data_IF_858255497982
#
_entry.id   IF_858255497982
#
_cell.length_a   1.000
_cell.length_b   1.000
_cell.length_c   1.000
_cell.angle_alpha   90.00
_cell.angle_beta   90.00
_cell.angle_gamma   90.00
#
_symmetry.space_group_name_H-M   'P 1'
#
loop_
_entity.id
_entity.type
_entity.pdbx_description
1 polymer ?
#
# COMPACT_ATOMS: atom_id res chain seq x y z
N UNK A 1 17.68 -7.84 16.74
CA UNK A 1 17.13 -8.77 16.69
C UNK A 1 15.58 -8.59 15.86
N UNK A 2 15.28 -9.42 15.45
CA UNK A 2 14.57 -9.66 14.28
C UNK A 2 13.47 -8.97 14.92
N UNK A 3 12.21 -8.32 14.14
CA UNK A 3 11.10 -7.99 15.01
C UNK A 3 9.72 -9.03 14.82
N UNK A 4 9.75 -9.35 16.10
CA UNK A 4 8.12 -10.69 16.51
C UNK A 4 7.10 -10.14 15.89
N UNK A 5 6.36 -10.87 14.68
CA UNK A 5 5.21 -10.11 14.30
C UNK A 5 4.51 -11.32 14.34
N UNK A 6 2.88 -10.91 14.84
CA UNK A 6 1.69 -11.25 14.58
C UNK A 6 1.53 -11.19 12.95
N UNK A 7 0.39 -12.16 12.83
CA UNK A 7 -0.42 -11.52 11.21
C UNK A 7 -1.82 -11.89 11.00
N UNK A 8 -2.32 -10.46 11.02
CA UNK A 8 -3.94 -11.27 11.20
C UNK A 8 -4.61 -11.03 9.74
N UNK A 9 -5.35 -12.12 9.44
CA UNK A 9 -6.15 -12.44 8.24
C UNK A 9 -5.76 -13.45 7.38
N UNK A 10 -6.13 -14.00 6.63
CA UNK A 10 -5.94 -15.18 5.44
C UNK A 10 -6.27 -14.41 3.93
N UNK A 11 -5.96 -13.43 4.07
CA UNK A 11 -6.43 -12.29 2.49
C UNK A 11 -5.35 -12.91 1.76
N UNK A 12 -5.32 -12.89 0.29
CA UNK A 12 -4.58 -12.61 -0.64
C UNK A 12 -3.33 -12.26 -0.30
N UNK A 13 -3.26 -11.01 -0.22
CA UNK A 13 -1.98 -10.44 0.00
C UNK A 13 -1.42 -10.84 1.18
N UNK A 14 -2.09 -11.25 2.67
CA UNK A 14 -0.84 -12.27 3.91
C UNK A 14 -0.55 -13.24 3.00
N UNK A 15 -1.47 -13.88 2.54
CA UNK A 15 -0.55 -15.41 1.44
C UNK A 15 0.74 -15.44 0.98
N UNK A 16 0.51 -14.26 -0.15
CA UNK A 16 1.38 -13.60 -0.95
C UNK A 16 2.90 -13.30 0.59
N UNK A 17 2.71 -12.76 1.21
CA UNK A 17 3.64 -11.93 2.29
C UNK A 17 4.11 -13.18 3.00
N UNK A 18 3.21 -13.91 3.41
CA UNK A 18 3.40 -15.33 3.72
C UNK A 18 4.58 -16.57 2.81
N UNK A 19 4.51 -16.45 2.09
CA UNK A 19 5.18 -17.36 1.11
C UNK A 19 6.56 -16.44 0.87
N UNK A 20 6.96 -15.61 1.44
CA UNK A 20 7.94 -15.40 0.84
C UNK A 20 9.00 -14.66 2.75
N UNK A 21 8.00 -14.11 3.78
CA UNK A 21 8.75 -13.38 4.83
C UNK A 21 9.10 -14.24 5.64
N UNK A 22 8.96 -15.45 5.28
CA UNK A 22 9.69 -16.42 6.55
C UNK A 22 11.56 -16.64 5.63
N UNK A 23 11.67 -15.75 4.66
CA UNK A 23 13.27 -15.85 4.40
C UNK A 23 13.83 -14.23 4.97
N UNK A 24 13.27 -13.65 5.38
CA UNK A 24 13.33 -11.99 5.95
C UNK A 24 14.34 -12.22 7.20
N UNK A 25 15.48 -11.82 7.34
CA UNK A 25 16.15 -11.84 8.46
C UNK A 25 15.65 -10.76 9.50
N UNK A 26 14.99 -9.77 9.12
CA UNK A 26 13.83 -8.69 9.72
C UNK A 26 12.96 -9.31 10.33
N UNK A 27 12.77 -9.86 10.48
CA UNK A 27 10.96 -10.76 10.68
C UNK A 27 11.45 -11.84 11.59
N UNK A 28 10.76 -11.93 12.90
CA UNK A 28 10.49 -13.23 13.32
C UNK A 28 8.77 -13.40 13.04
N UNK A 29 8.07 -14.74 12.56
CA UNK A 29 6.88 -14.87 12.30
C UNK A 29 6.43 -15.43 13.61
N UNK A 30 5.52 -15.10 14.70
CA UNK A 30 5.26 -15.79 16.01
C UNK A 30 4.16 -16.36 16.03
N UNK A 31 2.50 -15.48 15.48
CA UNK A 31 1.51 -16.02 15.39
C UNK A 31 0.58 -15.30 14.24
N UNK A 32 -0.28 -16.13 13.83
CA UNK A 32 -0.87 -16.17 12.76
C UNK A 32 -2.60 -15.93 13.17
N UNK A 33 -3.77 -15.10 13.14
CA UNK A 33 -4.61 -14.72 13.68
C UNK A 33 -5.94 -14.54 12.38
N UNK A 34 -6.85 -15.65 12.32
CA UNK A 34 -7.99 -15.79 11.48
C UNK A 34 -9.38 -15.60 12.45
N UNK A 35 -10.78 -15.41 11.09
CA UNK A 35 -11.73 -15.76 11.71
C UNK A 35 -12.08 -17.70 11.83
N UNK A 36 -12.93 -17.98 12.75
CA UNK A 36 -13.13 -18.99 13.02
C UNK A 36 -13.38 -20.65 11.58
N UNK A 37 -13.92 -19.19 10.43
CA UNK A 37 -14.38 -20.09 9.38
C UNK A 37 -13.28 -20.06 8.31
N UNK A 38 -12.01 -19.53 8.49
CA UNK A 38 -11.24 -19.19 7.77
C UNK A 38 -10.16 -20.61 8.39
N UNK A 39 -10.14 -21.28 10.00
CA UNK A 39 -9.14 -21.41 10.52
C UNK A 39 -8.41 -22.62 9.42
N UNK A 40 -9.12 -23.57 9.27
CA UNK A 40 -8.11 -24.54 8.11
C UNK A 40 -7.46 -23.91 7.05
N UNK A 41 -7.99 -22.74 6.91
CA UNK A 41 -6.91 -22.06 5.29
C UNK A 41 -5.64 -21.41 6.43
N UNK A 42 -6.22 -20.81 7.58
CA UNK A 42 -5.43 -20.41 8.71
C UNK A 42 -3.81 -21.44 8.45
N UNK A 43 -4.78 -22.22 9.21
CA UNK A 43 -3.63 -23.82 9.78
C UNK A 43 -2.84 -24.10 8.80
N UNK A 44 -2.79 -24.45 7.17
CA UNK A 44 -2.25 -24.39 6.38
C UNK A 44 -1.33 -23.46 5.59
N UNK A 45 -1.47 -22.06 6.08
CA UNK A 45 -0.87 -20.97 5.83
C UNK A 45 0.47 -20.70 7.01
N UNK A 46 0.30 -21.02 8.22
CA UNK A 46 0.68 -21.50 9.34
C UNK A 46 1.92 -22.06 8.99
N UNK A 47 1.26 -23.38 9.25
CA UNK A 47 2.38 -24.94 8.59
C UNK A 47 3.02 -24.70 7.57
N UNK A 48 3.13 -23.31 6.65
CA UNK A 48 3.73 -23.13 5.50
C UNK A 48 4.92 -22.44 5.74
N UNK A 49 4.45 -21.05 6.55
CA UNK A 49 5.16 -20.37 6.66
C UNK A 49 5.93 -20.13 8.28
N UNK A 50 6.16 -21.77 8.85
CA UNK A 50 6.72 -22.35 10.20
C UNK A 50 6.18 -21.28 11.28
N UNK A 51 5.34 -20.67 10.98
CA UNK A 51 4.52 -20.10 12.09
C UNK A 51 3.83 -21.10 13.46
N UNK A 52 4.19 -21.16 14.80
CA UNK A 52 4.31 -21.84 15.78
C UNK A 52 2.68 -21.63 16.59
N UNK A 53 1.77 -20.59 16.02
CA UNK A 53 0.52 -20.14 17.10
C UNK A 53 -0.44 -20.16 15.88
N UNK A 54 -1.23 -20.40 16.32
CA UNK A 54 -2.86 -19.98 15.32
C UNK A 54 -3.91 -19.51 16.30
N UNK A 55 -4.59 -18.51 15.97
CA UNK A 55 -5.60 -17.85 17.07
C UNK A 55 -7.07 -17.73 15.98
N UNK A 56 -7.88 -17.77 16.65
CA UNK A 56 -9.14 -17.78 16.13
C UNK A 56 -9.75 -16.75 16.48
N UNK A 57 -9.20 -15.81 17.61
CA UNK A 57 -9.93 -14.30 18.53
C UNK A 57 -8.75 -13.34 18.52
N UNK A 58 -8.88 -12.32 18.02
CA UNK A 58 -8.00 -11.43 17.97
C UNK A 58 -7.70 -10.87 19.84
N UNK A 59 -9.14 -11.05 20.43
CA UNK A 59 -8.31 -11.23 22.44
C UNK A 59 -8.00 -11.97 22.73
N UNK A 60 -7.77 -13.48 22.40
CA UNK A 60 -6.95 -14.53 22.76
C UNK A 60 -5.54 -14.48 22.01
N UNK A 61 -5.25 -13.42 20.63
CA UNK A 61 -4.08 -13.54 20.34
C UNK A 61 -3.13 -11.91 21.03
N UNK A 62 -3.96 -11.21 21.58
CA UNK A 62 -3.48 -10.12 22.53
C UNK A 62 -3.18 -10.66 23.60
N UNK A 63 -4.03 -11.56 24.38
CA UNK A 63 -4.23 -12.20 25.42
C UNK A 63 -2.84 -12.87 25.68
N UNK A 64 -2.50 -13.74 24.37
CA UNK A 64 -1.21 -14.69 24.92
C UNK A 64 0.09 -13.71 24.25
N UNK A 65 0.31 -12.34 23.55
CA UNK A 65 1.24 -11.85 23.80
C UNK A 65 2.51 -12.90 22.71
N UNK A 66 3.52 -12.43 23.15
CA UNK A 66 5.18 -13.01 22.56
C UNK A 66 5.13 -12.48 21.12
N UNK A 67 4.58 -11.28 20.73
CA UNK A 67 5.35 -10.53 19.14
C UNK A 67 5.48 -9.23 20.10
N UNK A 68 5.99 -8.11 18.80
CA UNK A 68 6.15 -7.17 18.94
C UNK A 68 5.23 -6.14 18.56
N UNK A 69 5.00 -6.66 16.89
CA UNK A 69 4.18 -5.58 16.08
C UNK A 69 2.82 -6.57 15.39
N UNK A 70 2.06 -5.95 14.56
CA UNK A 70 0.84 -7.07 14.24
C UNK A 70 0.88 -6.57 12.69
N UNK A 71 1.33 -7.27 11.77
CA UNK A 71 0.84 -7.29 10.30
C UNK A 71 -0.64 -7.34 9.90
N UNK A 72 -1.31 -6.28 9.45
CA UNK A 72 -2.71 -6.27 9.06
C UNK A 72 -3.26 -6.50 7.89
N UNK A 73 -3.84 -7.37 6.74
CA UNK A 73 -3.96 -7.50 6.07
C UNK A 73 -5.52 -7.81 5.66
N UNK A 74 -6.46 -7.47 6.53
CA UNK A 74 -7.85 -7.15 6.69
C UNK A 74 -8.54 -7.00 4.88
N UNK A 75 -9.99 -7.26 5.16
CA UNK A 75 -10.51 -6.09 3.89
C UNK A 75 -10.68 -5.21 4.20
N UNK A 76 -10.90 -3.95 3.53
CA UNK A 76 -10.34 -2.43 3.72
C UNK A 76 -11.35 -1.90 4.46
N UNK A 77 -12.60 -2.22 4.87
CA UNK A 77 -13.20 -1.86 5.79
C UNK A 77 -13.11 -1.58 6.93
N UNK A 78 -12.73 -3.19 7.36
CA UNK A 78 -12.08 -3.73 8.74
C UNK A 78 -11.16 -2.95 9.18
N UNK A 79 -10.08 -2.27 8.51
CA UNK A 79 -8.91 -1.84 8.34
C UNK A 79 -8.97 -0.88 9.73
N UNK A 80 -9.56 0.79 9.94
CA UNK A 80 -9.51 1.08 11.02
C UNK A 80 -9.87 0.08 12.46
N UNK A 81 -10.45 -0.59 12.14
CA UNK A 81 -11.40 -1.53 13.34
C UNK A 81 -10.11 -2.27 13.85
N UNK A 82 -9.64 -2.46 13.25
CA UNK A 82 -8.54 -4.14 13.19
C UNK A 82 -7.33 -3.40 13.79
N UNK A 83 -6.55 -1.93 13.13
CA UNK A 83 -5.71 -1.41 13.36
C UNK A 83 -5.76 -0.41 15.03
N UNK A 84 -6.89 -0.48 15.42
CA UNK A 84 -7.54 0.16 16.92
C UNK A 84 -7.23 -0.60 17.89
N UNK A 85 -7.62 -1.79 17.42
CA UNK A 85 -7.84 -2.98 18.75
C UNK A 85 -6.13 -3.33 18.96
N UNK A 86 -5.29 -3.47 17.46
CA UNK A 86 -3.87 -3.68 18.18
C UNK A 86 -3.20 -2.92 18.49
N UNK A 87 -3.41 -1.29 17.99
CA UNK A 87 -2.83 -0.22 18.94
C UNK A 87 -3.48 0.29 20.46
N UNK A 88 -4.53 -0.32 20.48
CA UNK A 88 -5.00 -0.16 22.01
C UNK A 88 -4.03 -0.91 23.14
N UNK A 89 -4.04 -2.44 21.96
CA UNK A 89 -3.47 -3.15 23.12
C UNK A 89 -1.97 -3.34 23.41
N UNK A 90 -1.49 -1.86 22.71
CA UNK A 90 0.08 -1.77 22.97
C UNK A 90 0.90 -1.97 22.10
N UNK A 91 0.34 -2.59 20.79
CA UNK A 91 1.33 -3.16 19.69
C UNK A 91 1.54 -1.94 18.17
N UNK A 92 3.13 -2.51 18.22
CA UNK A 92 3.03 -1.95 16.80
C UNK A 92 2.67 -2.42 15.72
N UNK A 93 1.83 -1.33 14.60
CA UNK A 93 0.92 -1.55 13.62
C UNK A 93 1.55 -1.45 11.80
N UNK A 94 1.48 -2.36 11.38
CA UNK A 94 2.22 -2.37 9.69
C UNK A 94 0.58 -2.88 9.19
N UNK A 95 0.01 -1.65 8.84
CA UNK A 95 -1.24 -1.49 8.08
C UNK A 95 -1.52 -1.83 6.46
N UNK A 96 -2.12 -2.65 6.02
CA UNK A 96 -2.64 -3.07 4.42
C UNK A 96 -3.08 -1.39 3.79
N UNK A 97 -2.84 -0.87 2.44
CA UNK A 97 -2.95 -0.21 1.49
C UNK A 97 -4.40 -0.59 1.22
N UNK A 98 -5.59 0.06 0.67
CA UNK A 98 -5.81 1.43 1.55
C UNK A 98 -5.54 1.88 3.07
N UNK A 99 -4.79 2.17 3.19
CA UNK A 99 -4.81 2.69 4.87
C UNK A 99 -5.94 2.55 5.85
N UNK A 100 -7.19 3.45 5.32
CA UNK A 100 -8.44 3.35 6.36
C UNK A 100 -9.35 4.08 5.05
N UNK A 101 -10.42 3.98 5.59
CA UNK A 101 -11.80 4.15 5.08
C UNK A 101 -11.74 5.91 4.39
N UNK A 102 -11.48 6.45 5.54
CA UNK A 102 -11.36 7.96 5.85
C UNK A 102 -9.90 8.87 6.25
N UNK A 103 -10.13 9.95 6.15
CA UNK A 103 -8.69 10.41 6.52
C UNK A 103 -8.86 10.39 8.00
N UNK A 104 -9.94 10.76 8.34
CA UNK A 104 -10.39 11.38 9.83
C UNK A 104 -9.94 9.67 10.72
N UNK A 105 -10.77 8.97 10.17
CA UNK A 105 -10.12 7.32 10.74
C UNK A 105 -8.02 7.39 11.03
N UNK A 106 -7.68 7.41 9.81
CA UNK A 106 -6.05 7.36 9.38
C UNK A 106 -5.75 8.65 11.07
N UNK A 107 -6.25 9.66 10.77
CA UNK A 107 -6.08 10.64 12.03
C UNK A 107 -6.10 9.98 13.57
N UNK A 108 -7.29 9.61 13.68
CA UNK A 108 -7.38 9.64 15.05
C UNK A 108 -6.79 7.76 15.28
N UNK A 109 -6.32 7.08 14.22
CA UNK A 109 -5.59 5.99 14.54
C UNK A 109 -4.15 6.38 14.73
N UNK A 110 -3.19 6.98 14.14
CA UNK A 110 -1.83 8.01 14.34
C UNK A 110 -1.81 8.68 16.16
N UNK A 111 -3.66 9.60 15.88
CA UNK A 111 -3.19 10.14 17.47
C UNK A 111 -3.08 9.05 19.04
N UNK A 112 -3.94 7.81 18.28
CA UNK A 112 -4.06 6.49 19.09
C UNK A 112 -2.58 5.53 19.22
N UNK A 113 -2.09 5.95 18.46
CA UNK A 113 -0.30 5.26 18.42
C UNK A 113 0.71 6.00 19.32
N UNK A 114 0.32 7.32 19.01
CA UNK A 114 1.24 8.40 20.00
C UNK A 114 0.48 8.08 21.02
N UNK A 115 -0.67 8.21 21.54
CA UNK A 115 -1.32 7.70 23.31
C UNK A 115 -0.60 6.51 23.90
N UNK A 116 -0.47 5.85 22.89
CA UNK A 116 0.64 4.35 23.19
C UNK A 116 1.75 4.20 23.12
N UNK A 117 2.29 4.87 22.90
CA UNK A 117 3.68 5.12 22.39
C UNK A 117 4.39 3.67 20.94
N UNK A 118 3.55 3.55 20.31
CA UNK A 118 3.70 2.47 19.44
C UNK A 118 3.75 2.75 17.83
N UNK A 119 4.44 2.83 17.15
CA UNK A 119 4.60 3.08 15.97
C UNK A 119 2.91 2.32 14.71
N UNK A 120 2.65 3.17 14.27
CA UNK A 120 1.29 2.92 13.23
C UNK A 120 2.33 2.95 11.99
N UNK A 121 1.98 1.92 10.63
CA UNK A 121 3.07 2.31 9.40
C UNK A 121 1.90 2.13 8.28
N UNK A 122 1.92 1.94 7.38
CA UNK A 122 1.24 1.68 6.08
C UNK A 122 2.26 0.53 5.24
N UNK A 123 1.46 -0.22 5.14
CA UNK A 123 1.87 -1.54 4.25
C UNK A 123 1.77 -0.60 2.44
N UNK A 124 2.58 -0.22 2.34
CA UNK A 124 2.90 0.51 1.14
C UNK A 124 4.35 0.32 0.22
N UNK A 125 4.37 -0.36 -0.52
CA UNK A 125 5.75 -0.98 -0.99
C UNK A 125 6.52 0.30 -1.87
N UNK A 126 5.81 1.33 -2.75
CA UNK A 126 6.07 2.09 -3.29
C UNK A 126 7.60 3.38 -2.89
N UNK A 127 7.37 3.63 -2.19
CA UNK A 127 8.24 4.55 -1.58
C UNK A 127 9.91 4.16 -0.79
N UNK A 128 9.62 2.72 -0.71
CA UNK A 128 10.30 2.19 0.09
C UNK A 128 11.72 1.18 -1.10
N UNK A 129 10.96 1.26 -2.19
CA UNK A 129 11.75 0.58 -2.73
C UNK A 129 13.15 1.21 -3.40
N UNK A 130 14.62 0.36 -4.04
CA UNK A 130 15.66 1.21 -4.39
C UNK A 130 15.00 1.64 -5.50
N UNK A 131 14.50 1.22 -6.64
CA UNK A 131 14.41 1.80 -7.56
C UNK A 131 13.13 3.03 -7.28
N UNK A 132 12.69 3.40 -6.81
CA UNK A 132 11.52 4.35 -6.34
C UNK A 132 12.95 5.69 -5.62
N UNK A 133 13.71 5.09 -4.83
CA UNK A 133 14.35 6.23 -4.80
C UNK A 133 15.71 6.72 -5.39
N UNK A 134 15.76 5.74 -6.41
CA UNK A 134 16.52 6.68 -7.46
C UNK A 134 15.86 7.25 -8.75
N UNK A 135 14.37 7.41 -8.56
CA UNK A 135 13.35 7.90 -9.21
C UNK A 135 13.71 9.47 -8.80
N UNK A 136 13.53 9.16 -7.09
CA UNK A 136 13.59 10.61 -6.52
C UNK A 136 14.98 11.38 -6.31
N UNK A 137 15.98 10.74 -6.48
CA UNK A 137 17.69 11.23 -6.80
C UNK A 137 17.94 11.64 -7.81
N UNK A 138 16.90 11.28 -9.02
CA UNK A 138 17.10 11.71 -10.70
C UNK A 138 16.07 13.21 -10.90
N UNK A 139 14.87 12.93 -10.08
CA UNK A 139 13.66 14.03 -10.34
C UNK A 139 14.47 15.46 -10.11
N UNK A 140 15.28 16.02 -9.53
CA UNK A 140 16.00 17.30 -9.43
C UNK A 140 16.45 17.25 -11.36
N UNK A 141 17.13 16.57 -11.61
CA UNK A 141 18.29 16.87 -12.68
C UNK A 141 17.04 17.00 -14.00
N UNK A 142 15.80 16.64 -14.10
CA UNK A 142 14.97 16.59 -15.11
C UNK A 142 14.44 18.80 -15.04
N UNK A 143 14.71 18.91 -14.66
CA UNK A 143 14.08 20.22 -14.37
C UNK A 143 12.58 20.44 -13.91
N UNK A 144 12.08 21.75 -14.38
CA UNK A 144 10.89 22.01 -14.07
C UNK A 144 9.88 21.05 -14.87
N UNK A 145 9.07 20.22 -14.18
CA UNK A 145 8.26 19.61 -14.67
C UNK A 145 6.74 20.17 -15.86
N UNK A 146 6.84 19.31 -16.65
CA UNK A 146 5.30 19.91 -17.56
C UNK A 146 4.40 18.93 -17.91
N UNK A 147 4.92 17.54 -17.11
CA UNK A 147 3.25 16.65 -17.22
C UNK A 147 4.04 15.32 -16.99
N UNK A 148 2.99 14.43 -16.36
CA UNK A 148 3.01 13.37 -15.58
C UNK A 148 1.98 12.09 -15.95
N UNK A 149 2.79 10.83 -16.23
CA UNK A 149 1.68 10.12 -16.66
C UNK A 149 1.66 8.52 -15.79
N UNK A 150 0.53 7.93 -15.30
CA UNK A 150 0.58 6.93 -14.82
C UNK A 150 -0.34 6.10 -15.31
N UNK A 151 -0.27 4.55 -15.54
CA UNK A 151 -1.27 3.75 -15.82
C UNK A 151 -1.06 2.18 -14.74
N UNK A 152 -1.68 2.63 -14.17
CA UNK A 152 -1.79 0.92 -13.10
C UNK A 152 -3.32 0.02 -13.35
N UNK A 153 -3.04 -0.49 -14.47
CA UNK A 153 -4.56 -1.15 -14.93
C UNK A 153 -3.93 -2.81 -15.08
N UNK A 154 -4.87 -3.87 -14.16
CA UNK A 154 -5.17 -4.87 -14.40
C UNK A 154 -6.07 -6.03 -13.63
N UNK A 155 -6.35 -6.58 -15.09
CA UNK A 155 -7.91 -7.28 -15.10
C UNK A 155 -7.57 -7.95 -13.99
N UNK A 156 -8.81 -7.85 -12.66
CA UNK A 156 -9.04 -8.64 -11.47
C UNK A 156 -9.77 -9.97 -11.92
N UNK A 157 -9.04 -10.72 -11.08
CA UNK A 157 -9.47 -12.27 -11.20
C UNK A 157 -11.31 -12.07 -10.89
N UNK A 158 -11.14 -11.30 -9.37
CA UNK A 158 -12.68 -11.84 -9.14
C UNK A 158 -13.33 -10.31 -9.63
N UNK A 159 -13.27 -10.07 -10.98
CA UNK A 159 -14.51 -9.08 -12.23
C UNK A 159 -15.20 -10.48 -12.64
N UNK A 160 -14.97 -11.11 -13.24
CA UNK A 160 -15.31 -12.66 -13.33
C UNK A 160 -16.49 -12.93 -12.62
N UNK A 161 -16.16 -13.10 -11.23
CA UNK A 161 -17.02 -13.45 -10.00
C UNK A 161 -18.37 -12.22 -9.95
N UNK A 162 -17.72 -11.19 -9.99
CA UNK A 162 -18.74 -9.78 -10.17
C UNK A 162 -19.71 -9.83 -11.29
N UNK A 163 -19.23 -10.05 -12.17
CA UNK A 163 -19.89 -10.43 -13.53
C UNK A 163 -20.95 -11.60 -13.65
N UNK A 164 -20.86 -12.63 -12.86
CA UNK A 164 -21.63 -13.50 -12.59
C UNK A 164 -22.39 -13.57 -11.03
N UNK A 165 -22.64 -12.27 -10.61
CA UNK A 165 -23.25 -11.92 -9.39
C UNK A 165 -22.69 -12.68 -8.04
N UNK A 166 -21.38 -12.86 -8.59
CA UNK A 166 -20.56 -13.54 -7.06
C UNK A 166 -20.43 -12.07 -6.04
N UNK A 167 -20.95 -12.15 -4.98
CA UNK A 167 -20.53 -11.09 -4.27
C UNK A 167 -19.16 -11.02 -3.84
N UNK A 168 -18.11 -10.11 -3.95
CA UNK A 168 -16.51 -10.28 -3.10
C UNK A 168 -16.25 -8.10 -2.89
N UNK A 169 -15.71 -8.46 -1.88
CA UNK A 169 -15.11 -7.34 -1.59
C UNK A 169 -14.71 -6.30 -2.36
N UNK A 170 -14.07 -7.29 -3.11
CA UNK A 170 -12.94 -6.11 -4.37
C UNK A 170 -13.65 -5.17 -4.82
N UNK A 171 -15.39 -5.32 -5.15
CA UNK A 171 -16.34 -5.09 -5.83
C UNK A 171 -17.70 -4.37 -5.51
N UNK A 172 -17.22 -4.03 -3.97
CA UNK A 172 -18.21 -3.75 -3.07
C UNK A 172 -17.77 -2.20 -2.70
N UNK A 173 -18.96 -1.25 -2.67
CA UNK A 173 -18.75 -0.08 -2.29
C UNK A 173 -18.74 0.10 -1.10
N UNK A 174 -19.47 -0.66 -0.51
CA UNK A 174 -19.48 -0.59 1.10
C UNK A 174 -18.10 -1.16 1.73
N UNK A 175 -17.31 -2.01 1.00
CA UNK A 175 -15.82 -2.56 1.71
C UNK A 175 -14.82 -1.19 1.06
N UNK A 176 -15.11 -0.43 0.20
CA UNK A 176 -14.20 0.36 -0.11
C UNK A 176 -13.46 0.03 -1.00
N UNK A 177 -13.68 -1.13 -2.18
CA UNK A 177 -13.14 -1.75 -2.98
C UNK A 177 -13.03 -0.71 -4.18
N UNK A 178 -13.34 -0.87 -5.55
CA UNK A 178 -12.98 -0.57 -7.14
C UNK A 178 -11.75 0.08 -6.89
N UNK A 179 -11.51 0.93 -8.29
CA UNK A 179 -10.22 0.75 -8.90
C UNK A 179 -9.23 2.25 -8.39
N UNK A 180 -9.98 2.84 -7.57
CA UNK A 180 -9.21 4.16 -7.18
C UNK A 180 -8.67 3.86 -5.86
N UNK A 181 -9.62 2.74 -5.31
CA UNK A 181 -9.34 2.53 -3.66
C UNK A 181 -8.01 1.56 -3.54
N UNK A 182 -7.84 0.36 -5.06
CA UNK A 182 -7.10 -0.83 -4.47
C UNK A 182 -6.12 -0.37 -5.75
N UNK A 183 -5.97 0.22 -6.97
CA UNK A 183 -4.76 0.29 -7.71
C UNK A 183 -4.83 1.98 -7.58
N UNK A 184 -5.52 2.69 -7.87
CA UNK A 184 -5.12 4.14 -8.04
C UNK A 184 -4.13 4.65 -6.77
N UNK A 185 -4.47 3.92 -5.79
CA UNK A 185 -3.78 4.71 -4.49
C UNK A 185 -2.37 4.36 -4.83
N UNK A 186 -1.75 3.30 -5.31
CA UNK A 186 0.01 3.37 -5.52
C UNK A 186 -0.15 4.30 -6.42
N UNK A 187 -0.67 5.13 -7.56
CA UNK A 187 -0.16 5.84 -8.34
C UNK A 187 -0.22 6.82 -7.24
N UNK A 188 -1.18 7.46 -6.91
CA UNK A 188 -0.78 8.41 -5.90
C UNK A 188 -0.03 8.84 -5.13
N UNK A 189 0.72 7.73 -3.97
CA UNK A 189 1.67 7.60 -3.24
C UNK A 189 3.16 7.21 -4.32
N UNK A 190 2.37 7.29 -5.89
CA UNK A 190 3.86 7.65 -7.03
C UNK A 190 4.28 9.09 -6.60
N UNK A 191 3.35 9.30 -7.42
CA UNK A 191 3.02 10.90 -7.91
C UNK A 191 2.79 11.64 -6.72
N UNK A 192 2.80 11.92 -5.35
CA UNK A 192 2.73 12.02 -3.98
C UNK A 192 4.23 13.08 -3.39
N UNK A 193 5.06 10.97 -3.57
CA UNK A 193 6.19 11.41 -3.09
C UNK A 193 7.56 11.77 -4.04
N UNK A 194 6.95 11.80 -5.62
CA UNK A 194 8.01 12.74 -6.49
C UNK A 194 7.78 13.92 -6.56
N UNK A 195 6.58 14.61 -6.60
CA UNK A 195 6.11 15.70 -6.77
C UNK A 195 5.07 16.91 -5.24
N UNK A 196 5.49 15.60 -4.56
CA UNK A 196 4.52 16.62 -3.36
C UNK A 196 2.77 16.24 -3.27
N UNK A 197 2.09 17.51 -2.77
CA UNK A 197 0.89 17.04 -3.09
C UNK A 197 0.43 18.14 -4.00
N UNK A 198 -0.52 17.98 -5.15
CA UNK A 198 -1.13 18.53 -6.03
C UNK A 198 -2.44 19.88 -5.13
N UNK A 199 -2.10 20.68 -6.29
CA UNK A 199 -2.99 21.95 -5.24
C UNK A 199 -4.94 21.54 -5.52
N UNK A 200 -5.13 20.56 -6.72
CA UNK A 200 -6.17 20.14 -6.93
C UNK A 200 -6.45 18.77 -7.26
N UNK A 201 -7.27 17.71 -6.98
CA UNK A 201 -7.55 16.37 -7.65
C UNK A 201 -8.75 16.46 -8.06
N UNK A 202 -8.90 15.45 -9.32
CA UNK A 202 -10.46 14.89 -9.78
C UNK A 202 -10.52 13.71 -9.97
N UNK A 203 -11.61 12.99 -9.77
CA UNK A 203 -11.71 11.24 -10.45
C UNK A 203 -12.77 11.37 -11.61
N UNK A 204 -12.60 10.86 -12.61
CA UNK A 204 -13.37 10.44 -13.36
C UNK A 204 -13.40 8.87 -13.90
N UNK A 205 -14.18 8.47 -12.92
CA UNK A 205 -14.68 7.12 -13.01
C UNK A 205 -15.56 6.26 -13.93
N UNK A 206 -15.03 5.37 -14.14
CA UNK A 206 -16.01 4.46 -15.10
C UNK A 206 -16.80 3.31 -14.23
N UNK A 207 -18.00 3.42 -13.90
CA UNK A 207 -18.97 3.10 -12.70
C UNK A 207 -19.88 2.02 -13.21
N UNK A 208 -20.09 0.68 -12.86
CA UNK A 208 -20.94 -0.56 -13.06
C UNK A 208 -21.80 -0.39 -12.31
N UNK A 209 -22.89 -1.30 -12.11
CA UNK A 209 -24.73 -1.29 -11.57
C UNK A 209 -24.62 -1.44 -10.34
N UNK A 210 -23.50 -1.52 -9.64
CA UNK A 210 -23.99 -1.34 -8.03
C UNK A 210 -23.05 0.42 -7.72
N UNK A 211 -22.76 0.89 -8.45
CA UNK A 211 -22.42 1.84 -8.24
C UNK A 211 -20.47 1.80 -8.23
N UNK A 212 -20.02 1.05 -7.92
CA UNK A 212 -18.51 0.66 -7.72
C UNK A 212 -17.69 1.15 -8.82
N UNK A 213 -16.62 1.85 -9.45
CA UNK A 213 -15.52 1.77 -10.00
C UNK A 213 -14.52 0.74 -10.32
N UNK A 214 -14.80 0.66 -11.47
CA UNK A 214 -14.08 -0.43 -12.09
C UNK A 214 -12.99 0.48 -12.88
N UNK A 215 -13.22 0.72 -13.25
CA UNK A 215 -11.78 1.96 -13.90
C UNK A 215 -11.85 3.03 -13.55
N UNK A 216 -10.86 4.36 -13.83
CA UNK A 216 -10.94 5.31 -13.77
C UNK A 216 -9.42 6.53 -13.88
N UNK A 217 -9.73 7.84 -13.97
CA UNK A 217 -8.45 8.42 -14.36
C UNK A 217 -8.89 9.70 -13.29
N UNK A 218 -7.29 9.63 -12.02
CA UNK A 218 -7.31 10.73 -11.30
C UNK A 218 -6.47 12.03 -12.32
N UNK A 219 -7.16 13.01 -12.12
CA UNK A 219 -6.41 14.24 -12.45
C UNK A 219 -5.82 15.08 -11.54
N UNK A 220 -4.55 15.26 -11.58
CA UNK A 220 -4.11 15.80 -10.22
C UNK A 220 -3.56 17.09 -11.06
N UNK A 221 -3.59 18.49 -10.20
CA UNK A 221 -3.33 19.93 -10.94
C UNK A 221 -2.02 20.05 -9.90
N UNK A 222 -0.94 20.37 -10.55
CA UNK A 222 0.33 20.97 -9.76
C UNK A 222 0.11 22.56 -10.62
N UNK A 223 0.91 23.18 -9.71
CA UNK A 223 1.76 24.92 -10.24
C UNK A 223 2.48 24.08 -12.24
N UNK A 224 2.23 24.75 -12.70
CA UNK A 224 2.67 24.86 -13.93
C UNK A 224 2.24 23.72 -15.31
N UNK A 225 1.78 22.59 -14.55
CA UNK A 225 1.05 21.35 -15.49
C UNK A 225 0.26 20.29 -14.33
N UNK A 226 -0.25 19.05 -15.41
CA UNK A 226 -0.98 18.37 -14.59
C UNK A 226 -0.56 16.95 -14.99
N UNK A 227 -0.57 16.14 -13.90
CA UNK A 227 -0.96 14.59 -14.21
C UNK A 227 -2.21 14.04 -14.11
N UNK A 228 -1.84 12.98 -14.88
CA UNK A 228 -3.10 11.60 -14.67
C UNK A 228 -2.78 10.55 -14.09
N UNK A 229 -3.31 9.76 -13.81
CA UNK A 229 -3.37 8.38 -13.44
C UNK A 229 -4.45 7.62 -13.56
N UNK A 230 -4.82 6.41 -14.62
CA UNK A 230 -5.19 5.72 -14.86
C UNK A 230 -5.25 4.30 -14.17
N UNK A 231 -6.32 4.22 -13.65
CA UNK A 231 -6.33 2.61 -13.13
C UNK A 231 -7.39 1.94 -13.54
N UNK A 232 -7.46 0.54 -13.78
CA UNK A 232 -8.61 -0.27 -14.09
C UNK A 232 -8.71 -1.66 -13.26
N UNK A 233 -9.72 -2.55 -13.63
CA UNK A 233 -9.83 -3.94 -12.38
C UNK A 233 -10.63 -4.72 -13.23
N UNK A 234 -11.03 -4.16 -14.37
CA UNK A 234 -11.82 -4.94 -15.71
C UNK A 234 -11.52 -5.21 -16.93
N UNK A 235 -10.11 -4.32 -17.03
CA UNK A 235 -9.42 -4.47 -17.94
C UNK A 235 -8.09 -4.64 -17.66
N UNK A 236 -6.88 -4.99 -18.86
CA UNK A 236 -5.60 -4.71 -18.52
C UNK A 236 -5.34 -3.80 -19.47
N UNK A 237 -3.52 -2.82 -19.55
CA UNK A 237 -2.73 -2.36 -20.17
C UNK A 237 -1.37 -2.26 -19.77
N UNK A 238 -0.38 -1.93 -20.88
CA UNK A 238 0.65 -1.87 -20.59
C UNK A 238 1.16 -1.35 -18.90
N UNK A 239 1.52 -1.19 -17.61
CA UNK A 239 1.62 -0.71 -16.78
C UNK A 239 2.75 0.46 -17.21
N UNK A 240 2.85 1.42 -16.36
CA UNK A 240 3.79 2.71 -16.67
C UNK A 240 3.60 3.89 -15.53
N UNK A 241 4.65 4.50 -15.33
CA UNK A 241 4.63 5.81 -15.19
C UNK A 241 5.65 6.74 -15.29
N UNK A 242 5.56 7.90 -16.06
CA UNK A 242 6.21 8.78 -16.55
C UNK A 242 6.26 10.46 -16.02
N UNK A 243 7.21 11.29 -15.70
CA UNK A 243 7.30 12.56 -15.70
C UNK A 243 8.62 13.43 -16.68
N UNK A 244 7.62 14.08 -17.48
CA UNK A 244 8.73 14.93 -18.21
C UNK A 244 8.69 15.71 -17.66
N UNK A 245 9.92 16.41 -17.82
CA UNK A 245 10.86 18.01 -17.60
C UNK A 245 11.74 18.41 -18.34
N UNK A 246 11.90 19.66 -18.60
CA UNK A 246 12.28 20.60 -19.30
C UNK A 246 13.91 20.06 -19.79
N UNK A 247 14.25 19.68 -19.11
CA UNK A 247 15.85 18.55 -19.18
C UNK A 247 16.10 17.22 -19.16
N UNK A 248 14.78 16.77 -19.56
CA UNK A 248 14.53 15.38 -19.49
C UNK A 248 13.37 14.48 -19.14
N UNK A 249 13.25 12.96 -18.81
CA UNK A 249 12.10 12.59 -18.18
C UNK A 249 12.66 11.01 -16.98
N UNK A 250 11.83 10.69 -16.49
CA UNK A 250 12.10 9.82 -15.84
C UNK A 250 11.17 8.94 -15.81
N UNK A 251 11.00 7.66 -16.00
CA UNK A 251 10.30 6.20 -17.03
C UNK A 251 10.52 5.50 -15.82
N UNK A 252 9.06 4.80 -15.24
CA UNK A 252 8.97 3.17 -14.80
C UNK A 252 8.24 2.47 -15.83
N UNK A 253 8.82 1.19 -15.95
CA UNK A 253 8.23 0.29 -16.97
C UNK A 253 7.71 -0.38 -16.01
N UNK A 254 6.48 -1.03 -15.84
CA UNK A 254 5.76 -1.35 -14.63
C UNK A 254 5.18 -0.99 -13.86
N UNK A 255 4.09 -1.89 -12.74
CA UNK A 255 3.34 -0.78 -11.90
C UNK A 255 4.23 -0.05 -11.06
N UNK A 256 3.34 1.07 -10.51
CA UNK A 256 3.58 1.87 -9.83
C UNK A 256 3.81 1.00 -8.19
N UNK A 257 3.22 -0.34 -7.60
CA UNK A 257 3.49 -0.99 -6.52
C UNK A 257 5.14 -1.72 -6.44
N UNK A 258 5.21 -2.47 -7.69
CA UNK A 258 6.20 -2.96 -7.89
C UNK A 258 7.50 -2.13 -8.04
N UNK A 259 7.45 -1.11 -9.00
CA UNK A 259 8.75 -0.01 -9.31
C UNK A 259 9.80 -1.14 -10.10
N UNK A 260 9.46 -1.71 -10.70
CA UNK A 260 10.77 -2.87 -11.36
C UNK A 260 11.70 -2.68 -12.15
N UNK A 261 11.25 -1.69 -12.75
CA UNK A 261 12.84 -1.44 -14.30
C UNK A 261 12.43 0.54 -14.50
N UNK A 262 13.42 0.84 -13.60
CA UNK A 262 13.29 2.53 -13.43
C UNK A 262 14.46 3.03 -14.62
N UNK A 263 14.41 4.09 -15.07
CA UNK A 263 15.41 4.94 -16.01
C UNK A 263 15.11 6.42 -15.81
N UNK A 264 16.31 7.40 -15.89
CA UNK A 264 16.13 8.74 -16.19
C UNK A 264 16.86 9.00 -17.94
N UNK A 265 16.05 9.86 -18.54
CA UNK A 265 16.58 10.39 -19.05
C UNK A 265 16.84 12.25 -19.64
N UNK A 266 18.64 12.55 -18.94
CA UNK A 266 18.95 13.61 -18.28
C UNK A 266 19.84 14.17 -19.80
N UNK A 267 18.96 15.35 -20.62
CA UNK A 267 20.24 16.08 -21.41
C UNK A 267 20.48 14.97 -22.55
N UNK A 268 19.54 14.02 -22.95
CA UNK A 268 19.89 12.98 -24.20
C UNK A 268 20.25 11.95 -23.53
N UNK A 269 21.06 11.65 -22.46
CA UNK A 269 21.63 10.48 -22.23
C UNK A 269 21.23 9.76 -20.73
N UNK A 270 20.53 8.66 -21.13
CA UNK A 270 19.66 7.55 -20.42
C UNK A 270 20.98 6.89 -19.43
N UNK A 271 19.96 7.09 -17.86
CA UNK A 271 20.66 6.40 -16.53
C UNK A 271 19.68 5.38 -16.13
N UNK A 272 20.17 4.37 -15.98
CA UNK A 272 19.69 3.25 -15.66
C UNK A 272 19.38 2.80 -14.41
N UNK A 273 18.34 2.25 -13.67
CA UNK A 273 18.02 2.20 -12.19
C UNK A 273 18.59 1.38 -11.62
N UNK A 274 18.68 0.93 -10.59
CA UNK A 274 18.99 -0.33 -9.54
C UNK A 274 17.94 -1.51 -10.17
N UNK A 275 18.13 -3.16 -10.12
CA UNK A 275 17.41 -3.91 -9.83
C UNK A 275 16.90 -4.34 -8.63
N UNK A 276 15.94 -4.64 -8.45
CA UNK A 276 15.52 -5.55 -7.15
C UNK A 276 15.98 -6.28 -6.69
N UNK A 277 16.62 -6.82 -5.69
CA UNK A 277 17.34 -8.24 -5.39
C UNK A 277 16.37 -8.81 -4.14
N UNK A 278 15.48 -8.47 -3.83
CA UNK A 278 14.17 -9.14 -3.05
C UNK A 278 13.01 -8.72 -3.62
N UNK A 279 12.09 -9.80 -2.87
CA UNK A 279 10.80 -9.39 -3.28
C UNK A 279 9.97 -7.98 -2.62
N UNK A 280 9.48 -7.53 -3.46
CA UNK A 280 9.24 -5.89 -3.05
C UNK A 280 8.51 -5.53 -1.97
N UNK A 281 7.80 -6.74 -0.94
CA UNK A 281 7.03 -6.19 0.36
C UNK A 281 8.67 -6.49 0.91
N UNK A 282 9.53 -6.54 0.98
CA UNK A 282 10.82 -7.00 2.27
C UNK A 282 11.24 -6.00 2.20
N UNK A 283 11.37 -4.46 1.44
CA UNK A 283 11.86 -3.35 1.48
C UNK A 283 10.99 -2.79 2.68
N UNK A 284 9.79 -2.50 2.58
CA UNK A 284 8.84 -1.66 3.54
C UNK A 284 9.17 -2.26 4.85
N UNK A 285 8.85 -3.65 4.68
CA UNK A 285 8.66 -4.82 6.44
C UNK A 285 10.04 -4.54 6.92
N UNK A 286 11.52 -4.48 5.96
CA UNK A 286 12.74 -3.89 6.46
C UNK A 286 12.74 -2.72 7.21
N UNK A 287 12.13 -1.57 6.44
CA UNK A 287 12.03 -0.34 7.03
C UNK A 287 11.24 0.04 8.35
N UNK A 288 9.69 -0.85 8.23
CA UNK A 288 8.91 -0.72 9.67
C UNK A 288 10.29 -1.20 10.44
N UNK A 289 10.46 -2.65 10.65
CA UNK A 289 11.17 -3.43 11.33
C UNK A 289 12.49 -1.99 12.45
N UNK A 290 13.03 -1.58 10.97
CA UNK A 290 14.05 -0.17 11.48
C UNK A 290 13.41 0.48 11.95
N UNK A 291 12.24 1.05 11.84
CA UNK A 291 11.99 2.10 12.35
C UNK A 291 11.48 1.69 14.30
N UNK A 292 10.77 0.65 14.71
CA UNK A 292 10.79 -0.14 15.38
C UNK A 292 12.12 0.08 16.24
N UNK A 293 13.15 -0.73 15.58
CA UNK A 293 14.38 -1.22 16.91
C UNK A 293 15.23 0.69 17.11
N UNK A 294 15.62 1.14 15.98
CA UNK A 294 15.97 2.35 15.86
C UNK A 294 15.17 3.40 16.95
N UNK A 295 13.71 3.27 17.01
CA UNK A 295 12.89 4.63 17.43
C UNK A 295 13.04 5.62 16.57
N UNK A 296 13.45 5.28 15.09
CA UNK A 296 13.32 6.08 14.10
C UNK A 296 12.09 7.28 13.90
N UNK A 297 11.97 8.38 14.91
CA UNK A 297 11.04 9.05 15.12
C UNK A 297 10.73 10.06 13.83
N UNK A 298 11.85 10.25 13.00
CA UNK A 298 11.81 11.35 11.45
C UNK A 298 11.18 10.64 10.39
N UNK A 299 12.05 9.32 10.64
CA UNK A 299 11.78 8.43 9.36
C UNK A 299 9.73 8.13 9.59
N UNK A 300 9.45 7.52 10.97
CA UNK A 300 8.20 7.61 11.17
C UNK A 300 7.28 8.84 10.74
N UNK A 301 7.87 9.88 11.27
CA UNK A 301 7.13 11.07 10.90
C UNK A 301 6.69 11.38 9.37
N UNK A 302 7.89 10.69 8.72
CA UNK A 302 7.93 11.27 6.86
C UNK A 302 7.08 10.11 6.26
N UNK A 303 6.96 8.87 6.75
CA UNK A 303 5.69 7.82 6.37
C UNK A 303 4.33 8.10 6.62
N UNK A 304 4.05 8.69 8.19
CA UNK A 304 2.82 9.25 8.51
C UNK A 304 2.63 10.43 7.75
N UNK A 305 3.34 11.34 7.01
CA UNK A 305 2.68 12.48 6.26
C UNK A 305 2.37 12.06 4.99
N UNK A 306 3.53 10.99 4.53
CA UNK A 306 2.84 10.51 3.00
C UNK A 306 1.50 9.45 2.44
N UNK A 307 1.16 9.23 3.78
CA UNK A 307 -0.17 8.38 4.05
C UNK A 307 -1.12 9.46 4.27
N UNK A 308 -0.83 10.31 5.20
CA UNK A 308 -2.03 11.46 5.04
C UNK A 308 -2.27 12.15 3.95
N UNK A 309 -0.85 12.34 3.49
CA UNK A 309 -1.74 13.13 2.13
C UNK A 309 -2.22 12.40 1.09
N UNK A 310 -1.91 11.20 1.17
CA UNK A 310 -2.62 9.87 -0.14
C UNK A 310 -4.04 10.06 0.61
N UNK A 311 -4.19 10.03 2.06
CA UNK A 311 -5.52 9.47 2.54
C UNK A 311 -6.48 10.78 2.05
N UNK A 312 -5.77 12.14 2.38
CA UNK A 312 -6.48 13.72 2.34
C UNK A 312 -7.00 13.92 0.69
N UNK A 313 -6.32 13.34 -0.45
CA UNK A 313 -6.50 13.02 -1.70
C UNK A 313 -7.91 11.95 -1.86
N UNK A 314 -7.63 11.02 -1.28
CA UNK A 314 -8.01 9.73 -1.73
C UNK A 314 -10.12 9.42 -1.35
N UNK A 315 -9.95 9.84 0.18
CA UNK A 315 -11.34 10.21 0.40
C UNK A 315 -12.25 11.37 -0.16
N UNK A 316 -11.79 12.38 -1.16
CA UNK A 316 -12.64 13.66 -1.80
C UNK A 316 -13.17 13.05 -3.01
N UNK A 317 -12.23 11.97 -3.55
CA UNK A 317 -12.08 11.30 -4.55
C UNK A 317 -13.14 9.90 -5.06
N UNK A 318 -13.86 9.59 -4.13
CA UNK A 318 -14.43 8.20 -3.98
C UNK A 318 -15.92 8.56 -4.62
N UNK A 319 -16.13 8.21 -5.54
CA UNK A 319 -17.47 8.07 -6.25
C UNK A 319 -18.28 7.74 -6.01
N UNK A 320 -18.94 7.18 -4.50
CA UNK A 320 -19.61 6.19 -3.55
C UNK A 320 -20.34 6.61 -2.71
#
# INVERSE_FOLDING_TARGET
MPLRLAVLSTSRIVAEFLTHAPAWPELALTALCCRPESAEKGRALAEKAGIPRLYTSEEALYAAGGFDAVYIGTANHLHAAAARRALAAGYHVILEKPFTPTAAEARALFALADEKGVVLFEAITTPYLPTYRFLQAERPKIGAVRGALANFSARSARYDDYLRGVWNTTFDPACFGGALYDMNVYNLHFFCGLLGAPQRAEYRPTLVGNGIDTAGTVLLQYPGFCAAALAAKDSGAPQFAMLQGVGGCLVLQGGANGVEQVYSVVNGVRTDGPKLTRHRMAYEFAEFARIVAEHDTAAEAAARRRTLAVMDLLEPLRPY
#
